data_IF_742051092714
#
_entry.id   IF_742051092714
#
_cell.length_a   1.000
_cell.length_b   1.000
_cell.length_c   1.000
_cell.angle_alpha   90.00
_cell.angle_beta   90.00
_cell.angle_gamma   90.00
#
_symmetry.space_group_name_H-M   'P 1'
#
loop_
_entity.id
_entity.type
_entity.pdbx_description
1 polymer ?
#
# COMPACT_ATOMS: atom_id res chain seq x y z
N UNK A 1 3.57 -3.87 1.33
CA UNK A 1 4.05 -4.19 2.59
C UNK A 1 2.82 -3.65 3.85
N UNK A 2 2.93 -4.57 5.05
CA UNK A 2 2.16 -4.53 6.51
C UNK A 2 3.10 -4.44 7.47
N UNK A 3 2.87 -4.14 8.53
CA UNK A 3 2.86 -4.20 9.89
C UNK A 3 2.37 -5.77 10.51
N UNK A 4 3.04 -6.16 10.93
CA UNK A 4 4.34 -6.59 11.44
C UNK A 4 5.02 -7.21 10.56
N UNK A 5 4.47 -7.88 9.43
CA UNK A 5 4.75 -8.89 8.69
C UNK A 5 6.44 -8.45 7.45
N UNK A 6 5.69 -7.35 7.21
CA UNK A 6 6.90 -6.24 6.19
C UNK A 6 6.99 -4.67 6.75
N UNK A 7 8.05 -4.18 6.83
CA UNK A 7 7.92 -2.78 7.08
C UNK A 7 9.03 -1.97 6.19
N UNK A 8 9.15 -0.96 5.15
CA UNK A 8 10.26 -0.41 4.97
C UNK A 8 9.94 1.23 4.98
N UNK A 9 8.31 1.27 5.29
CA UNK A 9 8.21 3.05 5.41
C UNK A 9 6.82 3.29 5.93
N UNK A 10 6.36 4.06 5.87
CA UNK A 10 4.93 4.49 6.65
C UNK A 10 3.87 4.04 5.79
N UNK A 11 3.78 3.36 4.56
CA UNK A 11 2.54 2.36 4.02
C UNK A 11 2.75 1.27 5.08
N UNK A 12 3.19 0.75 5.60
CA UNK A 12 2.95 -0.67 6.49
C UNK A 12 2.67 -0.59 7.44
N UNK A 13 2.47 1.24 8.29
CA UNK A 13 2.05 1.44 9.26
C UNK A 13 0.45 1.80 9.22
N UNK A 14 0.05 2.48 8.27
CA UNK A 14 -1.06 2.30 7.46
C UNK A 14 -1.79 1.53 7.08
N UNK A 15 -1.36 0.29 6.51
CA UNK A 15 -1.84 -1.05 6.26
C UNK A 15 -2.42 -1.54 7.25
N UNK A 16 -1.65 -1.22 8.06
CA UNK A 16 -1.95 -2.37 9.84
C UNK A 16 -2.70 -1.71 10.81
N UNK A 17 -2.33 -0.35 10.77
CA UNK A 17 -3.56 -0.09 11.84
C UNK A 17 -4.89 1.06 11.38
N UNK A 18 -4.55 1.40 10.11
CA UNK A 18 -6.21 1.31 9.62
C UNK A 18 -7.41 0.29 9.72
N UNK A 19 -6.67 -0.90 9.20
CA UNK A 19 -7.56 -2.04 9.63
C UNK A 19 -8.21 -2.36 10.75
N UNK A 20 -6.86 -2.30 11.39
CA UNK A 20 -7.27 -2.23 13.37
C UNK A 20 -8.21 -1.69 13.76
N UNK A 21 -8.06 -0.47 13.11
CA UNK A 21 -9.49 0.47 13.83
C UNK A 21 -10.67 0.43 13.17
N UNK A 22 -11.01 -0.21 11.82
CA UNK A 22 -12.30 -0.13 11.27
C UNK A 22 -12.75 -1.20 12.40
N UNK A 23 -11.54 -2.55 12.09
CA UNK A 23 -12.41 -3.96 13.03
C UNK A 23 -12.91 -3.75 14.05
N UNK A 24 -12.07 -2.37 14.87
CA UNK A 24 -12.88 -2.27 16.55
C UNK A 24 -13.81 -1.45 16.16
N UNK A 25 -13.78 -1.06 15.27
CA UNK A 25 -15.56 0.06 14.71
C UNK A 25 -16.77 -0.73 14.38
N UNK A 26 -16.46 -2.23 14.37
CA UNK A 26 -17.33 -3.00 13.87
C UNK A 26 -17.39 -3.48 12.24
N UNK A 27 -16.62 -2.95 11.75
CA UNK A 27 -16.26 -3.01 10.17
C UNK A 27 -15.46 -4.33 9.81
N UNK A 28 -16.11 -5.23 8.93
CA UNK A 28 -15.37 -5.90 8.52
C UNK A 28 -14.46 -6.11 7.41
N UNK A 29 -13.13 -5.36 8.04
CA UNK A 29 -11.90 -5.14 7.10
C UNK A 29 -10.68 -6.15 7.46
N UNK A 30 -9.95 -6.91 6.08
CA UNK A 30 -9.05 -7.87 5.57
C UNK A 30 -8.57 -7.10 4.85
N UNK A 31 -6.80 -7.66 4.97
CA UNK A 31 -5.77 -7.12 4.51
C UNK A 31 -5.00 -8.56 3.24
N UNK A 32 -5.29 -8.39 1.77
CA UNK A 32 -4.08 -8.80 1.13
C UNK A 32 -3.02 -8.70 1.07
N UNK A 33 -1.63 -8.94 1.07
CA UNK A 33 -0.75 -8.73 0.67
C UNK A 33 0.09 -9.68 0.11
N UNK A 34 1.38 -9.58 -0.45
CA UNK A 34 2.61 -10.67 -0.95
C UNK A 34 2.73 -11.78 0.13
N UNK A 35 2.83 -12.69 0.04
CA UNK A 35 3.98 -13.70 0.40
C UNK A 35 5.59 -13.18 0.39
N UNK A 36 5.94 -12.31 0.90
CA UNK A 36 7.14 -12.27 0.92
C UNK A 36 8.24 -13.08 1.71
N UNK A 37 9.60 -13.20 1.21
CA UNK A 37 9.86 -14.50 1.70
C UNK A 37 10.76 -14.23 2.90
N UNK A 38 10.64 -12.73 2.80
CA UNK A 38 11.31 -11.79 4.19
C UNK A 38 10.32 -12.41 5.58
N UNK A 39 9.34 -12.38 5.08
CA UNK A 39 8.49 -12.72 6.10
C UNK A 39 9.11 -13.56 7.75
N UNK A 40 9.17 -12.78 8.88
CA UNK A 40 9.97 -13.77 9.69
C UNK A 40 9.02 -14.95 9.78
N UNK A 41 9.90 -15.94 10.68
CA UNK A 41 9.17 -17.39 10.77
C UNK A 41 7.91 -17.29 11.72
N UNK A 42 8.44 -16.32 12.71
CA UNK A 42 7.15 -16.75 13.55
C UNK A 42 5.46 -16.22 13.37
N UNK A 43 5.74 -15.42 12.22
CA UNK A 43 4.21 -15.16 11.44
C UNK A 43 4.19 -16.38 10.42
N UNK A 44 4.79 -16.94 9.57
CA UNK A 44 4.94 -17.58 8.49
C UNK A 44 4.43 -19.20 8.88
N UNK A 45 5.16 -19.54 10.13
CA UNK A 45 4.91 -20.83 10.16
C UNK A 45 3.26 -21.06 11.12
N UNK A 46 3.00 -19.79 11.18
CA UNK A 46 1.56 -19.51 11.62
C UNK A 46 0.56 -19.86 10.35
N UNK A 47 1.21 -19.43 9.57
CA UNK A 47 0.15 -19.24 8.21
C UNK A 47 -0.76 -20.41 7.95
N UNK A 48 -2.01 -20.74 7.80
CA UNK A 48 -2.62 -21.65 6.97
C UNK A 48 -2.71 -21.71 5.61
N UNK A 49 -2.24 -22.73 5.18
CA UNK A 49 -2.36 -22.56 3.43
C UNK A 49 -4.12 -23.07 3.17
N UNK A 50 -4.53 -22.32 2.56
CA UNK A 50 -5.94 -22.34 1.92
C UNK A 50 -6.15 -22.97 0.66
N UNK A 51 -5.73 -22.78 -0.33
CA UNK A 51 -6.03 -23.70 -1.60
C UNK A 51 -4.64 -22.91 -2.92
N UNK A 52 -4.37 -23.26 -3.94
CA UNK A 52 -3.59 -23.14 -4.91
C UNK A 52 -4.95 -22.61 -6.05
N UNK A 53 -3.93 -22.33 -7.29
CA UNK A 53 -4.91 -21.86 -8.56
C UNK A 53 -3.55 -21.06 -9.27
N UNK A 54 -4.03 -20.95 -10.53
CA UNK A 54 -3.11 -20.18 -11.67
C UNK A 54 -4.08 -18.45 -11.84
N UNK A 55 -2.85 -17.00 -11.95
CA UNK A 55 -3.51 -16.10 -12.55
C UNK A 55 -2.54 -16.06 -14.02
N UNK A 56 -3.87 -15.19 -15.24
CA UNK A 56 -2.99 -15.17 -16.01
C UNK A 56 -2.30 -13.50 -16.20
N UNK A 57 -0.95 -13.54 -16.54
CA UNK A 57 -0.57 -12.77 -16.58
C UNK A 57 -0.55 -12.68 -17.85
N UNK A 58 -1.13 -11.22 -18.43
CA UNK A 58 -0.94 -11.10 -19.79
C UNK A 58 -1.07 -12.93 -20.34
N UNK A 59 -0.15 -13.37 -21.23
CA UNK A 59 -0.34 -14.65 -22.17
C UNK A 59 0.42 -15.72 -21.11
N UNK A 60 1.28 -15.32 -20.07
CA UNK A 60 1.45 -16.52 -19.05
C UNK A 60 0.41 -16.54 -18.08
N UNK A 61 0.31 -17.83 -17.82
CA UNK A 61 -0.51 -18.44 -16.09
C UNK A 61 0.73 -18.78 -15.31
N UNK A 62 0.43 -18.17 -14.58
CA UNK A 62 1.80 -18.04 -12.97
C UNK A 62 0.88 -18.55 -11.85
N UNK A 63 1.60 -19.31 -11.31
CA UNK A 63 1.51 -20.40 -9.79
C UNK A 63 0.71 -19.17 -8.40
N UNK A 64 -0.15 -19.90 -7.92
CA UNK A 64 -0.50 -18.47 -7.17
C UNK A 64 -1.03 -19.63 -5.78
N UNK A 65 -0.38 -19.75 -4.82
CA UNK A 65 -1.21 -20.14 -3.57
C UNK A 65 -1.59 -18.87 -2.54
N UNK A 66 -2.30 -19.95 -2.01
CA UNK A 66 -3.24 -18.56 -0.63
C UNK A 66 -3.17 -18.90 0.46
N UNK A 67 -2.66 -18.05 1.68
CA UNK A 67 -2.06 -18.40 2.68
C UNK A 67 -2.95 -17.38 3.83
N UNK A 68 -3.54 -18.03 4.82
CA UNK A 68 -4.31 -16.96 5.48
C UNK A 68 -3.44 -16.97 6.95
N UNK A 69 -3.74 -15.89 7.82
CA UNK A 69 -3.45 -15.90 9.22
C UNK A 69 -4.44 -14.47 9.60
N UNK A 70 -5.22 -15.28 11.35
CA UNK A 70 -5.36 -14.38 11.79
C UNK A 70 -4.88 -13.49 12.97
N UNK A 71 -4.29 -12.37 12.92
CA UNK A 71 -3.54 -11.49 14.12
C UNK A 71 -4.35 -10.45 14.60
N UNK A 72 -4.38 -10.04 15.23
CA UNK A 72 -5.29 -9.13 16.37
C UNK A 72 -6.13 -8.75 15.71
N UNK A 73 -6.92 -9.74 15.40
CA UNK A 73 -8.68 -9.93 15.02
C UNK A 73 -8.96 -9.50 13.78
N UNK A 74 -7.60 -9.09 12.73
CA UNK A 74 -7.73 -8.95 11.75
C UNK A 74 -7.48 -10.22 10.86
N UNK A 75 -8.01 -10.38 9.39
CA UNK A 75 -7.88 -11.70 8.83
C UNK A 75 -7.09 -10.66 7.74
N UNK A 76 -6.20 -11.73 7.29
CA UNK A 76 -4.84 -11.64 6.04
C UNK A 76 -4.78 -12.47 4.84
N UNK A 77 -4.54 -12.20 4.29
CA UNK A 77 -4.48 -13.25 2.86
C UNK A 77 -2.84 -12.55 2.52
N UNK A 78 -2.19 -14.02 2.26
CA UNK A 78 -0.66 -13.92 2.00
C UNK A 78 -0.85 -14.49 0.06
N UNK A 79 -0.55 -13.50 -0.82
CA UNK A 79 -0.43 -14.34 -1.74
C UNK A 79 0.74 -14.48 -2.49
N UNK A 80 0.82 -16.24 -2.62
CA UNK A 80 2.04 -16.82 -2.34
C UNK A 80 2.55 -17.17 -3.84
N UNK A 81 3.70 -16.77 -4.40
CA UNK A 81 4.65 -17.02 -5.53
C UNK A 81 6.26 -16.59 -5.34
N UNK A 82 6.85 -17.84 -5.17
CA UNK A 82 8.19 -17.80 -4.69
C UNK A 82 8.73 -17.39 -5.86
N UNK A 83 9.02 -16.94 -7.02
CA UNK A 83 9.45 -16.33 -7.98
C UNK A 83 9.34 -15.18 -7.87
N UNK A 84 8.31 -14.06 -8.02
CA UNK A 84 7.90 -12.98 -7.43
C UNK A 84 8.11 -12.47 -6.30
N UNK A 85 8.12 -13.34 -5.14
CA UNK A 85 7.96 -12.42 -3.93
C UNK A 85 8.94 -13.13 -2.61
N UNK A 86 9.67 -14.18 -2.87
CA UNK A 86 10.78 -14.45 -2.21
C UNK A 86 11.73 -14.11 -3.00
N UNK A 87 12.27 -12.91 -2.32
CA UNK A 87 13.34 -11.55 -2.67
C UNK A 87 13.60 -11.35 -1.46
N UNK A 88 14.78 -10.49 -1.70
CA UNK A 88 16.09 -9.76 -0.60
C UNK A 88 14.79 -8.66 -0.28
N UNK A 89 14.57 -7.59 -1.14
CA UNK A 89 13.65 -6.62 -0.80
C UNK A 89 12.20 -6.55 -1.66
N UNK A 90 11.29 -5.65 -1.16
CA UNK A 90 9.87 -6.07 -1.44
C UNK A 90 9.78 -5.83 -2.52
N UNK A 91 10.68 -4.46 -3.21
CA UNK A 91 10.62 -3.79 -4.50
C UNK A 91 11.72 -3.01 -5.23
N UNK A 92 12.23 -2.67 -6.00
CA UNK A 92 13.37 -2.21 -6.40
C UNK A 92 13.78 -2.76 -8.43
N UNK A 93 13.27 -4.14 -8.37
CA UNK A 93 13.44 -4.91 -9.42
C UNK A 93 12.97 -4.68 -10.75
N UNK A 94 13.68 -4.88 -11.93
CA UNK A 94 13.20 -4.94 -12.97
C UNK A 94 12.29 -5.11 -13.21
N UNK A 95 11.46 -6.22 -12.91
CA UNK A 95 10.73 -7.24 -12.90
C UNK A 95 9.39 -6.94 -12.54
N UNK A 96 9.44 -6.00 -11.65
CA UNK A 96 8.50 -5.13 -10.78
C UNK A 96 6.86 -5.21 -11.31
N UNK A 97 6.67 -4.41 -12.55
CA UNK A 97 5.97 -4.03 -13.33
C UNK A 97 5.21 -5.41 -13.63
N UNK A 98 5.93 -6.57 -13.81
CA UNK A 98 5.18 -8.29 -13.83
C UNK A 98 4.72 -8.61 -12.60
N UNK A 99 5.95 -8.30 -11.43
CA UNK A 99 5.41 -8.86 -10.30
C UNK A 99 4.15 -8.16 -9.52
N UNK A 100 4.08 -6.89 -9.71
CA UNK A 100 2.84 -6.39 -9.04
C UNK A 100 1.57 -6.09 -10.23
N UNK A 101 1.44 -6.43 -11.38
CA UNK A 101 0.68 -7.04 -12.22
C UNK A 101 0.23 -8.39 -12.14
N UNK A 102 0.85 -9.32 -12.01
CA UNK A 102 0.52 -10.80 -10.74
C UNK A 102 -0.23 -10.44 -9.50
N UNK A 103 0.27 -9.45 -9.04
CA UNK A 103 -0.09 -9.43 -7.64
C UNK A 103 -1.43 -8.72 -7.65
N UNK A 104 -1.98 -7.51 -8.64
CA UNK A 104 -3.34 -6.76 -8.96
C UNK A 104 -4.26 -7.85 -9.56
N UNK A 105 -3.69 -8.53 -10.34
CA UNK A 105 -4.87 -9.40 -11.05
C UNK A 105 -5.07 -10.75 -9.97
N UNK A 106 -3.94 -11.10 -8.76
CA UNK A 106 -4.10 -12.34 -7.44
C UNK A 106 -5.38 -11.54 -7.07
N UNK A 107 -5.33 -10.86 -6.43
CA UNK A 107 -6.21 -10.17 -5.68
C UNK A 107 -7.43 -10.27 -6.04
N UNK A 108 -7.89 -10.00 -7.55
CA UNK A 108 -9.38 -10.15 -7.98
C UNK A 108 -9.68 -11.23 -8.55
N UNK A 109 -8.76 -12.46 -8.55
CA UNK A 109 -9.00 -13.72 -8.74
C UNK A 109 -9.50 -15.02 -7.26
N UNK A 110 -8.36 -14.07 -6.27
CA UNK A 110 -9.44 -14.53 -4.83
C UNK A 110 -10.57 -14.62 -3.95
N UNK A 111 -11.15 -12.94 -4.36
CA UNK A 111 -12.08 -12.53 -4.22
C UNK A 111 -13.75 -13.24 -4.41
N UNK A 112 -13.80 -13.83 -5.13
CA UNK A 112 -14.87 -14.56 -5.24
C UNK A 112 -14.52 -16.08 -4.71
N UNK A 113 -13.22 -16.69 -4.14
CA UNK A 113 -12.87 -17.88 -3.96
C UNK A 113 -12.75 -17.78 -2.31
N UNK A 114 -12.64 -17.00 -1.62
CA UNK A 114 -12.23 -16.98 -0.53
C UNK A 114 -13.77 -16.07 0.45
N UNK A 115 -14.92 -16.86 -0.38
CA UNK A 115 -16.35 -16.22 0.53
C UNK A 115 -16.35 -14.85 0.87
N UNK A 116 -15.71 -13.94 0.10
CA UNK A 116 -15.78 -12.30 0.66
C UNK A 116 -15.85 -11.23 -0.35
N UNK A 117 -16.23 -11.05 -0.72
CA UNK A 117 -16.77 -9.29 -2.16
C UNK A 117 -16.93 -8.54 -0.70
N UNK A 118 -15.56 -7.30 -0.76
CA UNK A 118 -16.02 -6.27 -0.25
C UNK A 118 -16.98 -5.28 -0.91
N UNK A 119 -17.41 -4.51 -0.03
CA UNK A 119 -18.08 -3.07 -0.66
C UNK A 119 -16.84 -2.33 -1.42
N UNK A 120 -15.86 -2.08 -0.45
CA UNK A 120 -14.62 -0.76 -0.81
C UNK A 120 -13.50 -1.77 -0.95
N UNK A 121 -12.99 -1.44 -2.37
CA UNK A 121 -11.48 -2.60 -2.21
C UNK A 121 -10.23 -1.49 -2.17
N UNK A 122 -9.43 -1.14 -0.83
CA UNK A 122 -8.76 -0.29 -0.70
C UNK A 122 -7.45 -0.42 -1.47
N UNK A 123 -7.14 0.36 -2.63
CA UNK A 123 -5.75 -0.05 -2.44
C UNK A 123 -4.72 1.24 -2.62
N UNK A 124 -3.30 0.91 -2.88
CA UNK A 124 -2.48 1.84 -2.09
C UNK A 124 -1.08 1.86 -2.75
N UNK A 125 -0.81 3.00 -3.54
CA UNK A 125 0.17 3.40 -4.53
C UNK A 125 0.20 2.70 -5.56
N UNK A 126 1.26 3.01 -6.61
CA UNK A 126 1.07 2.12 -7.56
C UNK A 126 1.07 0.89 -8.02
N UNK A 127 1.67 -0.05 -6.93
CA UNK A 127 1.47 -1.28 -6.94
C UNK A 127 0.45 -1.83 -7.06
N UNK A 128 -0.63 -1.32 -6.82
CA UNK A 128 -1.78 -2.09 -7.05
C UNK A 128 -3.06 -0.94 -7.79
N UNK A 129 -2.53 0.25 -8.05
CA UNK A 129 -3.10 0.98 -8.58
C UNK A 129 -3.99 0.89 -10.20
N UNK A 130 -3.11 -0.31 -10.91
CA UNK A 130 -3.90 -0.99 -11.59
C UNK A 130 -5.54 -1.72 -11.77
N UNK A 131 -5.81 -2.31 -10.21
CA UNK A 131 -6.74 -3.03 -9.88
C UNK A 131 -8.21 -1.93 -10.45
N UNK A 132 -8.29 -0.69 -9.62
CA UNK A 132 -9.54 -0.15 -10.24
C UNK A 132 -9.29 -0.02 -11.56
N UNK A 133 -8.88 -0.08 -12.55
CA UNK A 133 -8.46 -0.53 -14.08
C UNK A 133 -9.33 -1.94 -14.35
N UNK A 134 -8.58 -2.63 -13.83
CA UNK A 134 -9.21 -4.15 -14.17
C UNK A 134 -11.04 -4.50 -14.19
N UNK A 135 -11.00 -3.73 -12.68
CA UNK A 135 -12.45 -3.60 -12.49
C UNK A 135 -13.27 -3.04 -13.38
N UNK A 136 -13.17 -2.31 -13.81
CA UNK A 136 -14.16 -1.54 -14.96
C UNK A 136 -13.61 -1.76 -16.29
N UNK A 137 -12.45 -2.99 -16.76
CA UNK A 137 -12.30 -3.39 -17.70
C UNK A 137 -12.36 -4.79 -18.00
N UNK A 138 -11.50 -5.37 -17.98
CA UNK A 138 -11.38 -7.19 -17.74
C UNK A 138 -12.39 -7.55 -17.21
N UNK A 139 -12.62 -7.45 -15.84
CA UNK A 139 -13.24 -7.62 -14.43
C UNK A 139 -14.85 -7.16 -14.62
N UNK A 140 -14.87 -6.23 -15.58
CA UNK A 140 -16.49 -5.70 -15.69
C UNK A 140 -17.45 -6.35 -15.73
N UNK A 141 -17.36 -8.11 -16.27
CA UNK A 141 -18.76 -8.54 -16.48
C UNK A 141 -18.71 -9.51 -15.17
N UNK A 142 -17.85 -9.63 -14.34
CA UNK A 142 -17.85 -10.64 -12.75
C UNK A 142 -18.94 -9.95 -12.36
N UNK A 143 -20.01 -10.52 -12.07
CA UNK A 143 -21.35 -9.82 -11.22
C UNK A 143 -21.05 -10.14 -9.63
N UNK A 144 -19.89 -10.33 -9.38
CA UNK A 144 -19.99 -10.27 -7.95
C UNK A 144 -18.73 -8.75 -7.78
N UNK A 145 -18.29 -8.16 -8.75
CA UNK A 145 -17.96 -6.69 -8.54
C UNK A 145 -18.66 -5.79 -9.08
N UNK A 146 -19.83 -5.86 -9.54
CA UNK A 146 -20.71 -4.93 -9.92
C UNK A 146 -21.05 -3.91 -8.84
N UNK A 147 -21.32 -4.06 -7.57
CA UNK A 147 -21.14 -2.96 -6.43
C UNK A 147 -19.90 -2.63 -6.05
N UNK A 148 -18.93 -3.01 -6.21
CA UNK A 148 -17.48 -3.06 -5.74
C UNK A 148 -17.20 -1.49 -5.72
N UNK A 149 -16.91 -0.88 -4.80
CA UNK A 149 -16.34 0.53 -4.93
C UNK A 149 -14.40 0.88 -4.88
N UNK A 150 -13.95 1.74 -5.26
CA UNK A 150 -12.42 1.56 -5.68
C UNK A 150 -12.14 2.92 -4.62
N UNK A 151 -10.93 2.69 -3.68
CA UNK A 151 -10.51 3.53 -2.77
C UNK A 151 -8.87 3.86 -3.11
N UNK A 152 -8.27 4.79 -4.15
CA UNK A 152 -6.86 4.84 -4.20
C UNK A 152 -5.70 5.51 -3.29
N UNK A 153 -5.19 5.13 -2.55
CA UNK A 153 -4.41 6.02 -1.09
C UNK A 153 -3.05 6.14 -1.92
N UNK A 154 -2.82 7.05 -2.35
CA UNK A 154 -1.57 8.03 -2.32
C UNK A 154 -0.89 8.04 -1.60
N UNK A 155 0.78 7.73 -1.18
CA UNK A 155 1.85 7.76 0.00
C UNK A 155 2.73 8.68 -0.46
N UNK A 156 2.99 8.26 -2.06
CA UNK A 156 3.89 9.45 -2.26
C UNK A 156 3.66 9.16 -4.12
N UNK A 157 3.52 10.32 -4.86
CA UNK A 157 3.67 10.41 -5.77
C UNK A 157 4.78 10.23 -6.56
N UNK A 158 5.86 9.98 -6.17
CA UNK A 158 6.85 10.34 -7.20
C UNK A 158 7.17 8.53 -7.46
N UNK A 159 6.57 7.68 -6.34
CA UNK A 159 6.38 5.94 -7.64
C UNK A 159 5.27 5.89 -8.07
N UNK A 160 6.08 5.81 -9.48
CA UNK A 160 4.44 5.83 -10.15
C UNK A 160 3.93 4.25 -11.11
N UNK A 161 4.85 3.85 -10.83
CA UNK A 161 5.14 2.35 -12.38
C UNK A 161 4.97 2.67 -13.65
N UNK A 162 5.75 3.36 -13.78
CA UNK A 162 6.55 3.86 -15.62
C UNK A 162 6.92 2.91 -16.32
N UNK A 163 6.44 2.05 -17.58
CA UNK A 163 6.71 1.15 -18.10
C UNK A 163 6.55 1.16 -19.66
N UNK A 164 7.06 0.16 -20.46
CA UNK A 164 6.72 0.31 -21.66
C UNK A 164 5.86 -0.19 -22.00
N UNK A 165 4.89 0.47 -23.47
CA UNK A 165 3.51 0.61 -23.59
C UNK A 165 2.47 -1.01 -24.22
N UNK A 166 3.90 -2.09 -24.11
CA UNK A 166 3.61 -3.23 -24.82
C UNK A 166 3.03 -4.16 -23.10
N UNK A 167 3.47 -3.36 -22.25
CA UNK A 167 2.73 -4.22 -20.69
C UNK A 167 1.14 -4.15 -20.26
N UNK A 168 0.71 -3.01 -21.48
CA UNK A 168 -0.88 -3.78 -21.27
C UNK A 168 -1.42 -4.81 -22.03
N UNK A 169 -0.47 -5.08 -22.96
CA UNK A 169 -1.30 -6.92 -23.68
C UNK A 169 0.02 -7.80 -23.02
N UNK A 170 1.00 -7.66 -22.65
CA UNK A 170 2.33 -8.64 -22.13
C UNK A 170 1.64 -8.65 -20.78
N UNK A 171 1.41 -8.09 -20.32
CA UNK A 171 1.19 -8.18 -18.10
C UNK A 171 0.12 -8.09 -18.04
N UNK A 172 -0.85 -7.48 -18.25
CA UNK A 172 -2.43 -7.30 -17.83
C UNK A 172 -3.46 -7.93 -18.54
N UNK A 173 -3.20 -7.60 -19.63
CA UNK A 173 -3.85 -8.60 -20.90
C UNK A 173 -5.24 -7.48 -21.52
N UNK A 174 -4.23 -5.99 -21.28
CA UNK A 174 -5.48 -4.94 -21.88
C UNK A 174 -5.25 -4.64 -23.47
N UNK A 175 -6.32 -3.99 -24.11
CA UNK A 175 -5.67 -3.53 -25.37
C UNK A 175 -5.17 -2.53 -25.31
N UNK A 176 -4.77 -1.69 -26.68
CA UNK A 176 -3.81 -0.51 -26.77
C UNK A 176 -4.83 0.56 -26.46
N UNK A 177 -6.51 0.43 -26.73
CA UNK A 177 -7.19 1.55 -26.35
C UNK A 177 -7.08 2.41 -25.39
N UNK A 178 -6.61 1.37 -24.28
CA UNK A 178 -6.16 2.33 -23.21
C UNK A 178 -4.46 2.82 -22.68
N UNK A 179 -4.10 3.06 -24.08
CA UNK A 179 -3.04 4.05 -23.99
C UNK A 179 -3.53 5.35 -24.32
N UNK A 180 -3.90 5.83 -23.46
CA UNK A 180 -4.89 7.34 -23.72
C UNK A 180 -4.60 8.19 -22.68
N UNK A 181 -4.71 9.23 -22.70
CA UNK A 181 -4.75 10.24 -22.17
C UNK A 181 -5.47 10.42 -20.37
N UNK A 182 -6.71 10.05 -20.62
CA UNK A 182 -7.64 9.29 -19.99
C UNK A 182 -7.47 8.07 -18.94
N UNK A 183 -6.40 7.24 -19.03
CA UNK A 183 -6.08 6.16 -18.75
C UNK A 183 -4.66 6.19 -18.04
N UNK A 184 -3.97 5.39 -19.10
CA UNK A 184 -2.41 4.99 -19.04
C UNK A 184 -1.12 5.89 -19.36
N UNK A 185 -1.55 6.42 -20.34
CA UNK A 185 -0.30 7.20 -21.35
C UNK A 185 0.34 8.51 -20.73
N UNK A 186 1.54 8.21 -20.69
CA UNK A 186 2.54 8.86 -20.03
C UNK A 186 3.65 9.02 -20.61
N UNK A 187 3.65 10.51 -21.75
CA UNK A 187 4.85 10.47 -22.51
C UNK A 187 5.52 9.63 -23.33
N UNK A 188 4.31 8.72 -24.14
CA UNK A 188 4.50 7.36 -24.51
C UNK A 188 4.91 5.99 -24.05
N UNK A 189 4.54 6.14 -22.68
CA UNK A 189 4.91 5.06 -21.74
C UNK A 189 3.34 4.83 -20.92
N UNK A 190 3.44 3.76 -20.13
CA UNK A 190 2.24 3.21 -19.77
C UNK A 190 2.81 3.62 -18.09
N UNK A 191 1.67 4.45 -17.08
CA UNK A 191 1.93 4.55 -15.93
C UNK A 191 0.95 4.45 -15.11
N UNK A 192 0.80 3.19 -14.47
CA UNK A 192 0.27 2.04 -13.32
C UNK A 192 -0.34 3.26 -12.75
N UNK A 193 0.56 4.06 -11.59
CA UNK A 193 -0.74 5.41 -11.00
C UNK A 193 -1.50 5.74 -11.32
N UNK A 194 -1.39 6.17 -12.48
CA UNK A 194 -2.14 7.58 -13.26
C UNK A 194 -3.37 6.60 -13.79
N UNK A 195 -3.80 5.34 -14.37
CA UNK A 195 -4.36 4.27 -14.76
C UNK A 195 -5.41 4.40 -13.78
N UNK A 196 -4.34 4.32 -12.79
CA UNK A 196 -5.41 3.90 -11.22
C UNK A 196 -6.12 5.57 -10.61
N UNK A 197 -5.40 6.28 -10.23
CA UNK A 197 -5.81 7.87 -10.41
C UNK A 197 -7.15 7.85 -11.06
N UNK A 198 -6.90 7.75 -12.55
CA UNK A 198 -8.55 7.96 -13.44
C UNK A 198 -9.71 7.24 -13.10
N UNK A 199 -9.20 6.02 -12.69
CA UNK A 199 -10.58 4.89 -12.72
C UNK A 199 -10.78 4.83 -11.25
N UNK A 200 -10.43 4.94 -10.57
CA UNK A 200 -10.57 4.70 -9.00
C UNK A 200 -12.30 5.90 -8.61
N UNK A 201 -13.10 5.03 -7.98
CA UNK A 201 -13.95 5.70 -7.24
C UNK A 201 -13.99 6.97 -6.34
N UNK A 202 -12.66 6.90 -5.77
CA UNK A 202 -12.23 8.14 -4.86
C UNK A 202 -10.64 7.95 -4.62
N UNK A 203 -10.08 8.95 -4.69
CA UNK A 203 -8.22 9.08 -4.56
C UNK A 203 -8.25 9.90 -3.27
N UNK A 204 -7.20 9.31 -2.08
CA UNK A 204 -7.04 9.82 -1.25
C UNK A 204 -5.64 10.23 -1.07
N UNK A 205 -4.71 10.92 -0.72
CA UNK A 205 -3.05 11.11 0.05
C UNK A 205 -3.33 11.41 1.93
N UNK A 206 -2.34 11.62 2.06
CA UNK A 206 -1.71 11.39 3.92
C UNK A 206 -1.91 12.82 4.39
N UNK A 207 -2.16 13.88 3.23
CA UNK A 207 -2.58 15.02 4.38
C UNK A 207 -3.38 16.23 3.35
N UNK A 208 -4.16 17.01 4.25
CA UNK A 208 -4.65 17.94 3.24
C UNK A 208 -3.75 18.91 2.40
N UNK A 209 -2.56 19.40 3.11
CA UNK A 209 -1.35 20.21 2.56
C UNK A 209 -1.13 19.38 1.29
N UNK A 210 -1.06 18.04 1.43
CA UNK A 210 -0.19 17.12 0.29
C UNK A 210 -1.51 16.96 -0.77
N UNK A 211 -2.79 17.05 -0.56
CA UNK A 211 -2.89 17.21 -1.34
C UNK A 211 -3.90 18.50 -2.46
N UNK A 212 -3.63 19.10 -1.86
CA UNK A 212 -3.24 20.81 -2.59
C UNK A 212 -1.74 20.84 -2.97
N UNK A 213 -0.66 20.52 -2.37
CA UNK A 213 0.71 20.54 -3.28
C UNK A 213 0.94 19.86 -4.29
N UNK A 214 0.05 18.23 -4.20
CA UNK A 214 0.60 17.56 -5.48
C UNK A 214 -0.52 17.99 -6.90
N UNK A 215 -1.21 19.00 -7.09
CA UNK A 215 -1.56 19.42 -7.81
C UNK A 215 -1.12 20.73 -8.74
N UNK A 216 0.20 21.04 -8.28
CA UNK A 216 1.11 22.11 -8.76
C UNK A 216 2.50 21.12 -9.18
N UNK A 217 2.92 21.92 -10.23
CA UNK A 217 4.06 21.74 -10.82
C UNK A 217 5.13 21.00 -10.31
N UNK A 218 5.37 21.79 -9.45
CA UNK A 218 6.65 21.38 -8.66
C UNK A 218 6.61 20.09 -7.90
N UNK A 219 5.06 20.18 -6.67
CA UNK A 219 5.27 18.97 -6.11
C UNK A 219 4.31 17.19 -7.01
N UNK A 220 3.68 17.58 -8.12
CA UNK A 220 3.04 17.23 -8.60
C UNK A 220 4.01 15.74 -9.55
N UNK A 221 5.37 15.64 -9.77
CA UNK A 221 5.89 14.53 -10.46
C UNK A 221 5.27 14.57 -11.79
N UNK A 222 5.54 15.38 -12.54
CA UNK A 222 4.32 15.50 -14.05
C UNK A 222 2.89 14.97 -13.83
N UNK A 223 2.45 14.46 -12.79
CA UNK A 223 0.85 13.95 -12.33
C UNK A 223 -0.03 15.15 -12.41
N UNK A 224 0.44 16.56 -12.26
CA UNK A 224 -0.44 17.69 -11.34
C UNK A 224 -1.15 17.64 -12.03
N UNK A 225 -1.75 18.09 -13.83
CA UNK A 225 -2.55 17.76 -14.26
C UNK A 225 -3.55 17.32 -14.09
N UNK A 226 -3.34 16.07 -14.00
CA UNK A 226 -4.71 14.81 -13.86
C UNK A 226 -4.66 14.94 -12.25
N UNK A 227 -3.90 15.03 -11.44
CA UNK A 227 -4.56 15.59 -9.93
C UNK A 227 -5.45 16.86 -10.51
N UNK A 228 -5.12 17.80 -10.64
CA UNK A 228 -6.50 19.13 -11.27
C UNK A 228 -7.38 18.68 -11.78
N UNK A 229 -7.03 17.74 -12.41
CA UNK A 229 -8.78 16.96 -13.28
C UNK A 229 -9.49 16.19 -12.41
N UNK A 230 -8.70 15.49 -11.77
CA UNK A 230 -9.45 14.47 -10.40
C UNK A 230 -9.81 15.02 -9.42
N UNK A 231 -9.59 16.61 -8.97
CA UNK A 231 -9.93 17.49 -7.50
C UNK A 231 -10.68 17.00 -6.97
N UNK A 232 -12.01 16.52 -7.80
CA UNK A 232 -13.41 16.50 -7.34
C UNK A 232 -13.59 15.32 -6.63
N UNK A 233 -12.38 14.22 -7.06
CA UNK A 233 -12.54 13.31 -6.22
C UNK A 233 -11.40 12.74 -5.02
N UNK A 234 -10.87 13.77 -5.02
CA UNK A 234 -9.05 13.93 -4.44
C UNK A 234 -9.79 14.36 -3.12
N UNK A 235 -8.76 13.41 -1.77
CA UNK A 235 -8.84 14.08 -0.46
C UNK A 235 -7.90 13.73 -0.04
N UNK A 236 -7.41 14.77 0.95
CA UNK A 236 -6.34 14.12 1.81
C UNK A 236 -7.06 14.16 3.50
N UNK A 237 -6.67 13.37 3.67
CA UNK A 237 -6.44 12.29 5.14
C UNK A 237 -4.82 12.51 5.69
N UNK A 238 -4.86 12.94 6.62
CA UNK A 238 -3.93 13.14 7.57
C UNK A 238 -3.33 11.32 8.34
N UNK A 239 -2.90 10.71 8.54
CA UNK A 239 -2.36 9.69 8.69
C UNK A 239 -2.45 9.86 10.15
N UNK A 240 -3.60 8.92 10.99
CA UNK A 240 -3.08 8.54 12.54
C UNK A 240 -1.97 8.02 13.36
N UNK A 241 -1.87 7.52 14.74
CA UNK A 241 -1.04 7.19 15.29
C UNK A 241 -1.65 6.41 15.68
N UNK A 242 -0.78 4.81 15.64
CA UNK A 242 -0.57 3.61 16.50
C UNK A 242 -0.52 3.56 18.12
N UNK A 243 -1.41 4.24 18.82
CA UNK A 243 -0.67 4.20 20.49
C UNK A 243 -0.66 3.00 20.98
N UNK A 244 -0.63 2.27 20.13
CA UNK A 244 -0.27 0.53 21.25
C UNK A 244 1.23 0.57 20.81
N UNK A 245 1.96 1.28 19.84
CA UNK A 245 3.20 1.10 18.67
C UNK A 245 3.91 2.09 19.72
N UNK A 246 3.36 3.21 19.44
CA UNK A 246 4.04 4.86 19.54
C UNK A 246 3.80 5.28 20.56
N UNK A 247 3.59 4.90 21.92
CA UNK A 247 3.18 5.56 23.17
C UNK A 247 4.70 5.57 23.99
N UNK A 248 4.74 6.75 24.54
CA UNK A 248 6.12 7.28 25.18
C UNK A 248 6.02 6.78 26.61
N UNK A 249 4.55 6.66 27.22
CA UNK A 249 4.62 5.91 28.12
C UNK A 249 4.47 4.05 28.86
N UNK A 250 4.92 3.47 27.60
CA UNK A 250 4.76 2.07 27.68
C UNK A 250 6.42 1.97 26.63
N UNK A 251 6.81 2.80 25.79
CA UNK A 251 7.64 2.57 24.74
C UNK A 251 9.42 2.19 25.32
N UNK A 252 9.45 0.58 25.45
CA UNK A 252 11.05 -0.05 25.68
C UNK A 252 11.61 0.68 25.02
N UNK A 253 11.81 1.57 23.74
CA UNK A 253 13.38 1.92 23.56
C UNK A 253 13.81 3.37 24.19
N UNK A 254 12.78 3.93 24.62
CA UNK A 254 13.11 5.09 25.81
C UNK A 254 13.37 5.06 26.72
N UNK A 255 14.50 5.38 27.31
CA UNK A 255 15.27 5.41 28.81
C UNK A 255 14.55 6.41 29.80
N UNK A 256 13.47 7.28 29.30
CA UNK A 256 12.72 8.02 30.57
C UNK A 256 11.01 8.03 29.45
N UNK A 257 10.26 7.53 30.05
CA UNK A 257 8.83 7.16 30.38
C UNK A 257 8.24 8.53 30.06
N UNK A 258 7.21 8.90 29.52
CA UNK A 258 6.73 10.34 29.79
C UNK A 258 5.06 10.17 29.00
N UNK A 259 4.36 11.01 29.85
CA UNK A 259 2.95 11.47 28.97
C UNK A 259 2.99 12.43 28.42
N UNK A 260 1.72 12.95 28.41
CA UNK A 260 0.97 14.47 28.14
C UNK A 260 1.28 15.58 29.44
N UNK A 261 1.24 14.93 30.80
CA UNK A 261 1.62 16.36 31.45
C UNK A 261 3.34 15.76 32.17
N UNK A 262 4.29 15.02 31.43
CA UNK A 262 5.23 14.96 32.12
C UNK A 262 6.52 14.69 30.89
N UNK A 263 6.08 14.93 29.15
CA UNK A 263 6.46 15.17 28.00
C UNK A 263 8.06 16.26 28.40
N UNK A 264 7.67 17.07 29.20
CA UNK A 264 9.09 17.79 29.18
C UNK A 264 10.12 17.57 29.53
N UNK A 265 9.93 16.91 30.61
CA UNK A 265 11.11 16.03 31.49
C UNK A 265 11.68 15.23 30.85
N UNK A 266 10.77 14.12 30.67
CA UNK A 266 11.01 13.24 29.55
C UNK A 266 11.37 13.09 28.19
N UNK A 267 11.27 14.15 27.65
CA UNK A 267 12.13 14.45 26.34
C UNK A 267 13.60 14.80 26.71
N UNK A 268 13.45 15.81 27.73
CA UNK A 268 15.05 16.39 27.94
C UNK A 268 16.04 15.31 28.74
N UNK A 269 15.06 14.23 29.31
CA UNK A 269 16.14 13.06 29.36
C UNK A 269 16.51 12.74 28.37
N UNK A 270 15.58 11.48 27.90
CA UNK A 270 15.57 10.85 26.10
C UNK A 270 16.72 11.77 25.53
N UNK A 271 16.75 13.25 25.14
CA UNK A 271 17.78 13.85 24.26
C UNK A 271 18.83 13.80 24.87
N UNK A 272 18.86 13.92 26.08
CA UNK A 272 20.41 13.80 26.78
C UNK A 272 21.32 12.58 26.36
N UNK A 273 20.41 11.07 26.74
CA UNK A 273 20.55 10.06 26.55
C UNK A 273 21.14 9.29 25.09
N UNK A 274 20.46 9.59 24.32
CA UNK A 274 20.48 10.03 22.84
C UNK A 274 22.25 10.66 22.74
N UNK A 275 22.10 11.99 22.77
CA UNK A 275 23.29 12.54 22.59
C UNK A 275 24.67 12.18 23.53
N UNK A 276 24.55 11.15 24.40
CA UNK A 276 25.60 10.34 25.01
C UNK A 276 25.44 9.02 24.24
N UNK A 277 24.93 8.49 23.58
CA UNK A 277 24.71 7.34 22.60
C UNK A 277 24.94 7.78 21.44
N UNK A 278 25.04 8.87 21.01
CA UNK A 278 25.55 9.17 19.39
C UNK A 278 26.74 9.88 19.50
N UNK A 279 27.69 10.30 20.58
CA UNK A 279 28.89 10.72 20.95
C UNK A 279 28.62 12.65 20.86
N UNK A 280 27.27 12.70 20.90
CA UNK A 280 27.15 14.25 20.64
C UNK A 280 27.39 14.87 21.52
N UNK A 281 27.68 16.05 21.33
CA UNK A 281 27.95 17.24 22.64
C UNK A 281 26.29 17.54 23.79
N UNK A 282 26.53 17.32 24.95
CA UNK A 282 25.41 17.25 25.56
C UNK A 282 24.96 18.81 25.78
N UNK A 283 24.32 19.32 24.68
CA UNK A 283 23.63 20.52 25.30
C UNK A 283 22.12 21.00 25.19
N UNK A 284 22.06 21.23 26.22
CA UNK A 284 20.81 21.29 26.18
C UNK A 284 19.91 22.26 25.61
N UNK A 285 20.44 23.09 24.79
CA UNK A 285 19.80 24.03 23.90
C UNK A 285 20.11 23.90 22.66
N UNK A 286 21.23 23.04 22.12
CA UNK A 286 21.26 22.62 20.94
C UNK A 286 19.93 21.76 20.15
N UNK A 287 19.51 22.08 19.26
CA UNK A 287 18.19 21.40 18.33
C UNK A 287 19.29 20.12 18.03
N UNK A 288 18.51 18.92 18.20
CA UNK A 288 18.79 17.37 17.79
C UNK A 288 17.59 16.93 17.17
N UNK A 289 17.77 16.59 15.53
CA UNK A 289 16.93 16.38 14.77
C UNK A 289 17.30 14.84 14.68
#
# INVERSE_FOLDING_TARGET
ECYPFLKTGGLADVAYALPKELVKMGEDCRVIMPNYGTIKKEFSDQMEHLFETTVRVGWREQYLGVKYLKYEGIEYYFLDNMYYFHRETPYGYFDDGERFSFFSQAILEILTRIDFVPDVLHVNDWHTAVIPVLLRTKYRWEKAFEKVKTVLTIHNLRFQGVYPPDVLGNLLGLGNELLQDFCFEYYGNVNYLKGGINYADLVTTVSPTYADEIKTEYFGEGLHGVMQKVSYKLKGILNGIDYDIYNPSTDEYIPCHYDDKTFDKGKKKNKASLQAKTGLPKKRTAFTL
#
